data_IF_792076023028
#
_entry.id   IF_792076023028
#
_cell.length_a   1.000
_cell.length_b   1.000
_cell.length_c   1.000
_cell.angle_alpha   90.00
_cell.angle_beta   90.00
_cell.angle_gamma   90.00
#
_symmetry.space_group_name_H-M   'P 1'
#
loop_
_entity.id
_entity.type
_entity.pdbx_description
1 polymer ?
#
# COMPACT_ATOMS: atom_id res chain seq x y z
N UNK A 1 24.20 -9.31 10.02
CA UNK A 1 23.71 -7.67 10.38
C UNK A 1 22.70 -7.56 10.77
N UNK A 2 22.12 -6.76 11.83
CA UNK A 2 20.91 -6.68 12.55
C UNK A 2 20.04 -5.41 11.90
N UNK A 3 18.86 -5.55 12.46
CA UNK A 3 17.84 -4.45 12.73
C UNK A 3 17.72 -3.99 13.76
N UNK A 4 19.16 -3.43 14.88
CA UNK A 4 18.43 -3.41 16.36
C UNK A 4 17.64 -2.11 16.56
N UNK A 5 16.07 -2.71 17.59
CA UNK A 5 15.37 -1.78 17.95
C UNK A 5 15.63 -1.73 19.68
N UNK A 6 16.08 -0.32 20.49
CA UNK A 6 15.98 -0.40 21.39
C UNK A 6 14.50 0.71 22.25
N UNK A 7 14.38 0.31 23.66
CA UNK A 7 13.32 0.87 24.33
C UNK A 7 12.14 1.26 23.27
N UNK A 8 11.80 0.16 22.66
CA UNK A 8 10.06 0.24 22.15
C UNK A 8 9.32 0.51 22.76
N UNK A 9 8.36 1.36 23.06
CA UNK A 9 7.26 1.87 24.21
C UNK A 9 6.12 2.17 23.41
N UNK A 10 5.91 1.90 22.19
CA UNK A 10 4.41 2.60 21.11
C UNK A 10 3.05 1.57 22.34
N UNK A 11 1.75 2.04 22.41
CA UNK A 11 1.07 1.73 22.83
C UNK A 11 1.60 0.86 24.48
N UNK A 12 1.35 -0.75 24.18
CA UNK A 12 1.63 -1.30 25.48
C UNK A 12 2.74 -2.15 25.26
N UNK A 13 3.71 -1.61 24.57
CA UNK A 13 4.98 -2.27 24.90
C UNK A 13 5.81 -1.94 25.85
N UNK A 14 6.56 -2.79 26.83
CA UNK A 14 6.80 -2.66 28.07
C UNK A 14 8.83 -1.91 27.83
N UNK A 15 9.32 -0.90 27.29
CA UNK A 15 10.41 -0.60 27.10
C UNK A 15 10.98 -1.87 26.37
N UNK A 16 11.01 -2.52 25.43
CA UNK A 16 11.16 -3.95 24.88
C UNK A 16 12.91 -3.59 23.66
N UNK A 17 13.48 -4.26 23.86
CA UNK A 17 14.77 -4.06 22.95
C UNK A 17 14.91 -5.55 22.32
N UNK A 18 14.99 -5.53 20.84
CA UNK A 18 14.95 -6.49 19.95
C UNK A 18 15.95 -6.24 18.71
N UNK A 19 16.73 -7.30 18.14
CA UNK A 19 17.73 -7.36 17.28
C UNK A 19 17.23 -8.42 16.01
N UNK A 20 16.33 -7.91 15.00
CA UNK A 20 15.90 -8.79 13.93
C UNK A 20 17.13 -8.85 12.99
N UNK A 21 17.10 -10.06 12.64
CA UNK A 21 18.26 -10.70 11.47
C UNK A 21 17.63 -10.28 10.00
N UNK A 22 18.59 -9.66 9.78
CA UNK A 22 18.77 -9.23 8.19
C UNK A 22 18.22 -10.57 7.09
N UNK A 23 18.20 -10.59 5.70
CA UNK A 23 18.14 -11.44 4.97
C UNK A 23 17.37 -12.84 5.45
N UNK A 24 16.60 -12.66 6.50
CA UNK A 24 16.05 -13.88 6.88
C UNK A 24 14.56 -13.85 7.15
N UNK A 25 13.47 -14.49 6.85
CA UNK A 25 12.07 -14.93 7.21
C UNK A 25 12.20 -14.99 8.81
N UNK A 26 11.39 -13.76 9.34
CA UNK A 26 11.53 -13.78 10.65
C UNK A 26 10.02 -13.50 11.12
N UNK A 27 9.55 -14.43 11.89
CA UNK A 27 8.14 -14.44 12.56
C UNK A 27 8.05 -13.85 13.54
N UNK A 28 7.16 -12.89 14.18
CA UNK A 28 7.05 -12.21 15.35
C UNK A 28 5.37 -13.23 15.43
N UNK A 29 5.56 -13.81 16.51
CA UNK A 29 4.51 -14.81 17.04
C UNK A 29 4.23 -14.44 18.71
N UNK A 30 2.97 -15.13 19.25
CA UNK A 30 2.56 -14.64 20.87
C UNK A 30 1.36 -14.49 20.51
N UNK A 31 0.43 -14.30 22.03
CA UNK A 31 -0.95 -13.96 22.09
C UNK A 31 -1.53 -13.27 21.58
N UNK A 32 -2.84 -13.17 21.33
CA UNK A 32 -3.40 -11.87 20.62
C UNK A 32 -3.22 -10.44 22.04
N UNK A 33 -3.30 -9.75 21.30
CA UNK A 33 -2.77 -8.31 22.36
C UNK A 33 -1.27 -8.24 22.71
N UNK A 34 -0.18 -8.59 22.53
CA UNK A 34 0.96 -9.04 23.07
C UNK A 34 2.21 -8.32 22.68
N UNK A 35 1.25 -7.15 21.53
CA UNK A 35 2.26 -6.04 21.00
C UNK A 35 3.02 -6.47 19.82
N UNK A 36 2.88 -7.08 19.07
CA UNK A 36 3.46 -7.97 17.72
C UNK A 36 2.80 -6.91 16.76
N UNK A 37 1.74 -6.58 16.38
CA UNK A 37 0.79 -5.42 15.80
C UNK A 37 1.72 -4.01 15.97
N UNK A 38 1.93 -3.79 16.99
CA UNK A 38 2.49 -2.65 17.38
C UNK A 38 3.88 -2.19 17.70
N UNK A 39 4.66 -3.76 17.62
CA UNK A 39 5.73 -3.87 17.15
C UNK A 39 6.40 -3.37 15.64
N UNK A 40 5.34 -4.21 14.75
CA UNK A 40 5.73 -4.14 13.50
C UNK A 40 5.14 -2.96 12.42
N UNK A 41 4.20 -2.94 13.14
CA UNK A 41 2.86 -1.23 12.07
C UNK A 41 3.41 -0.27 12.80
N UNK A 42 3.12 -0.19 14.06
CA UNK A 42 3.14 1.30 14.39
C UNK A 42 4.51 1.83 14.80
N UNK A 43 5.61 0.27 15.50
CA UNK A 43 6.97 1.19 15.72
C UNK A 43 8.13 0.77 14.27
N UNK A 44 8.18 0.05 13.69
CA UNK A 44 9.39 -0.75 12.89
C UNK A 44 8.79 0.40 11.26
N UNK A 45 7.79 0.15 10.47
CA UNK A 45 6.94 0.77 9.86
C UNK A 45 6.63 2.18 9.88
N UNK A 46 6.52 2.59 11.01
CA UNK A 46 6.64 4.61 10.94
C UNK A 46 7.67 5.23 11.30
N UNK A 47 8.84 4.43 11.56
CA UNK A 47 9.91 4.74 11.82
C UNK A 47 10.85 4.75 10.09
N UNK A 48 10.63 3.51 9.70
CA UNK A 48 11.38 3.45 8.37
C UNK A 48 10.81 4.49 7.25
N UNK A 49 8.77 4.34 7.34
CA UNK A 49 8.88 5.77 7.02
C UNK A 49 9.04 7.44 6.88
N UNK A 50 9.18 7.37 8.28
CA UNK A 50 9.60 9.06 9.06
C UNK A 50 11.06 8.82 8.12
N UNK A 51 11.81 8.04 8.68
CA UNK A 51 13.51 8.18 8.60
C UNK A 51 13.48 8.27 6.73
N UNK A 52 12.95 7.61 5.88
CA UNK A 52 12.68 8.00 4.30
C UNK A 52 12.22 8.94 3.81
N UNK A 53 10.81 9.55 4.70
CA UNK A 53 10.81 11.11 4.73
C UNK A 53 11.88 12.39 4.93
N UNK A 54 12.36 11.83 6.07
CA UNK A 54 13.58 12.93 6.21
C UNK A 54 15.03 13.01 5.63
N UNK A 55 15.18 11.70 4.73
CA UNK A 55 15.93 11.83 3.78
C UNK A 55 15.78 12.84 2.30
N UNK A 56 14.15 12.97 2.24
CA UNK A 56 14.34 13.36 1.17
C UNK A 56 14.83 15.01 1.30
N UNK A 57 14.41 15.93 0.09
CA UNK A 57 14.38 17.47 -0.03
C UNK A 57 13.26 18.08 0.52
N UNK A 58 13.75 19.16 1.06
CA UNK A 58 12.66 20.13 2.04
C UNK A 58 11.74 20.72 0.91
N UNK A 59 11.99 20.71 -0.70
CA UNK A 59 10.55 20.87 -1.19
C UNK A 59 9.74 20.25 -1.44
N UNK A 60 10.03 18.32 -1.44
CA UNK A 60 9.31 17.27 -1.19
C UNK A 60 8.61 17.03 -0.19
N UNK A 61 8.66 17.92 1.16
CA UNK A 61 8.69 17.50 2.51
C UNK A 61 7.38 18.28 2.80
N UNK A 62 7.30 19.25 2.17
CA UNK A 62 6.03 20.31 2.04
C UNK A 62 4.94 19.29 1.67
N UNK A 63 4.66 18.81 0.94
CA UNK A 63 3.58 17.94 0.37
C UNK A 63 2.86 16.79 0.45
N UNK A 64 4.01 16.15 2.00
CA UNK A 64 4.09 14.74 2.76
C UNK A 64 3.13 15.05 3.87
N UNK A 65 2.70 14.26 4.22
CA UNK A 65 1.99 13.65 5.96
C UNK A 65 2.55 14.26 6.65
N UNK A 66 3.44 14.81 7.59
CA UNK A 66 4.50 14.95 8.59
C UNK A 66 3.75 13.56 9.65
N UNK A 67 5.13 12.36 9.75
CA UNK A 67 4.67 11.15 10.27
C UNK A 67 5.05 11.44 11.62
N UNK A 68 3.92 10.79 12.56
CA UNK A 68 4.61 11.09 13.83
C UNK A 68 5.86 10.33 14.33
N UNK A 69 6.71 10.63 15.23
CA UNK A 69 7.66 9.35 15.99
C UNK A 69 6.98 8.66 16.38
N UNK A 70 7.33 7.17 16.35
CA UNK A 70 7.22 6.36 17.10
C UNK A 70 8.05 6.55 18.76
N UNK A 71 7.25 6.00 19.68
CA UNK A 71 8.11 6.29 21.25
C UNK A 71 9.27 4.90 21.35
N UNK A 72 10.72 5.14 20.67
CA UNK A 72 11.40 4.32 20.54
C UNK A 72 12.58 4.85 20.86
N UNK A 73 13.38 4.52 21.70
CA UNK A 73 15.01 5.57 21.32
C UNK A 73 15.81 5.19 20.52
N UNK A 74 16.05 4.31 19.69
CA UNK A 74 16.71 4.76 18.49
C UNK A 74 16.52 2.91 17.89
N UNK A 75 16.64 3.04 16.30
CA UNK A 75 16.14 1.83 15.79
C UNK A 75 17.56 2.28 14.65
N UNK A 76 18.28 1.06 14.50
CA UNK A 76 19.75 1.08 13.62
C UNK A 76 19.45 -0.17 12.76
N UNK A 77 20.19 -0.16 11.27
CA UNK A 77 19.78 -0.82 10.33
C UNK A 77 18.70 -1.09 9.85
N UNK A 78 17.78 -0.12 9.84
CA UNK A 78 16.62 -0.44 9.04
C UNK A 78 16.52 0.14 8.11
N UNK A 79 15.67 -0.39 7.01
CA UNK A 79 16.03 0.15 5.30
C UNK A 79 14.18 0.52 5.14
N UNK A 80 14.29 1.31 4.13
CA UNK A 80 12.94 1.72 3.47
C UNK A 80 12.06 0.27 3.67
N UNK A 81 10.43 0.28 4.39
CA UNK A 81 9.85 -0.77 4.47
C UNK A 81 8.64 -0.55 3.47
N UNK A 82 8.27 -1.87 3.11
CA UNK A 82 6.83 -1.75 2.66
C UNK A 82 5.83 -2.74 3.41
N UNK A 83 4.71 -2.22 3.60
CA UNK A 83 4.04 -3.26 4.75
C UNK A 83 2.87 -3.85 3.32
N UNK A 84 2.69 -5.10 3.71
CA UNK A 84 1.11 -5.79 3.13
C UNK A 84 -0.03 -5.99 4.24
N UNK A 85 -0.54 -5.51 4.27
CA UNK A 85 -1.61 -5.70 5.28
C UNK A 85 -3.19 -5.98 4.39
N UNK A 86 -4.18 -6.74 5.17
CA UNK A 86 -5.35 -6.91 4.52
C UNK A 86 -6.24 -5.85 4.89
N UNK A 87 -6.11 -4.17 4.33
CA UNK A 87 -6.68 -3.26 4.67
C UNK A 87 -7.71 -3.84 2.77
N UNK A 88 -8.84 -3.84 3.31
CA UNK A 88 -9.26 -4.11 1.57
C UNK A 88 -9.59 -2.46 1.34
N UNK A 89 -8.26 -2.58 -0.05
CA UNK A 89 -8.15 -2.09 -0.99
C UNK A 89 -10.07 -1.14 -0.97
N UNK A 90 -9.93 -0.36 -1.16
CA UNK A 90 -11.71 0.42 -0.88
C UNK A 90 -12.12 -0.07 -2.63
N UNK A 91 -13.31 -0.51 -1.93
CA UNK A 91 -13.89 -1.53 -3.70
C UNK A 91 -14.40 -0.41 -4.87
N UNK A 92 -13.14 -0.06 -5.31
CA UNK A 92 -13.59 0.82 -6.62
C UNK A 92 -13.94 -0.25 -7.44
N UNK A 93 -15.27 -0.67 -8.18
CA UNK A 93 -15.19 -1.77 -8.92
C UNK A 93 -14.38 -1.39 -10.53
N UNK A 94 -13.74 -0.52 -10.62
CA UNK A 94 -12.93 -0.60 -11.79
C UNK A 94 -11.35 -1.14 -11.05
N UNK A 95 -11.19 -1.23 -10.11
CA UNK A 95 -9.85 -1.73 -9.43
C UNK A 95 -10.06 -3.39 -9.56
N UNK A 96 -9.13 -3.94 -10.64
CA UNK A 96 -8.80 -5.20 -10.46
C UNK A 96 -7.69 -5.71 -10.69
N UNK A 97 -6.81 -6.72 -10.55
CA UNK A 97 -5.84 -7.72 -10.37
C UNK A 97 -4.99 -6.63 -11.75
N UNK A 98 -5.67 -6.98 -12.83
CA UNK A 98 -4.68 -5.87 -14.01
C UNK A 98 -4.54 -4.60 -13.89
N UNK A 99 -5.52 -3.92 -13.67
CA UNK A 99 -5.11 -2.34 -12.97
C UNK A 99 -3.96 -2.36 -11.87
N UNK A 100 -4.05 -3.03 -11.14
CA UNK A 100 -3.46 -3.07 -9.43
C UNK A 100 -1.63 -3.55 -9.76
N UNK A 101 -1.82 -4.64 -10.71
CA UNK A 101 -0.65 -4.93 -11.40
C UNK A 101 -0.01 -3.91 -12.69
N UNK A 102 -0.65 -3.10 -12.94
CA UNK A 102 -0.11 -2.85 -14.19
C UNK A 102 0.00 -3.65 -15.79
N UNK A 103 -0.68 -4.52 -15.23
CA UNK A 103 -0.38 -5.38 -16.46
C UNK A 103 -0.89 -5.27 -17.29
N UNK A 104 -2.65 -4.71 -16.82
CA UNK A 104 -3.62 -3.89 -18.08
C UNK A 104 -2.85 -3.15 -18.44
N UNK A 105 -2.11 -1.95 -18.10
CA UNK A 105 -1.39 -0.81 -19.38
C UNK A 105 -0.92 -1.49 -20.62
N UNK A 106 0.76 -2.51 -20.18
CA UNK A 106 1.03 -3.52 -21.60
C UNK A 106 0.33 -3.83 -22.52
N UNK A 107 -0.95 -4.43 -21.77
CA UNK A 107 -2.12 -5.20 -22.78
C UNK A 107 -2.48 -3.98 -23.63
N UNK A 108 -3.50 -3.37 -22.88
CA UNK A 108 -4.08 -1.73 -24.01
C UNK A 108 -3.02 -1.53 -24.74
N UNK A 109 -1.42 -1.00 -24.58
CA UNK A 109 -0.24 -0.72 -25.11
C UNK A 109 -0.03 -2.03 -26.34
N UNK A 110 -0.24 -3.19 -26.05
CA UNK A 110 -0.25 -4.25 -27.14
C UNK A 110 -1.40 -3.99 -28.08
N UNK A 111 -2.27 -4.26 -27.53
CA UNK A 111 -3.58 -3.76 -28.59
C UNK A 111 -3.56 -2.99 -29.32
N UNK A 112 -3.18 -1.79 -28.79
CA UNK A 112 -3.07 -0.15 -29.95
C UNK A 112 -2.40 -0.38 -31.25
N UNK A 113 -0.70 -1.39 -30.77
CA UNK A 113 0.13 -1.60 -31.95
C UNK A 113 -0.62 -2.50 -32.49
N UNK A 114 -1.03 -4.07 -32.35
CA UNK A 114 -1.79 -4.95 -33.16
C UNK A 114 -2.82 -4.96 -33.76
N UNK A 115 -3.66 -3.56 -33.75
CA UNK A 115 -5.52 -3.92 -33.90
C UNK A 115 -5.28 -3.43 -35.12
N UNK A 116 -5.84 -3.93 -35.90
CA UNK A 116 -6.40 -3.41 -37.11
C UNK A 116 -7.81 -3.52 -37.08
N UNK A 117 -8.38 -1.33 -37.34
CA UNK A 117 -7.33 -0.26 -37.61
C UNK A 117 -6.25 -0.43 -36.08
N UNK A 118 -5.52 0.26 -36.53
CA UNK A 118 -4.63 0.94 -35.50
C UNK A 118 -5.47 1.88 -34.48
N UNK A 119 -5.38 1.21 -33.40
CA UNK A 119 -6.33 2.76 -32.15
C UNK A 119 -5.69 3.55 -31.04
N UNK A 120 -5.81 4.36 -30.36
CA UNK A 120 -4.77 4.25 -29.30
C UNK A 120 -4.69 3.87 -28.02
N UNK A 121 -4.09 3.65 -27.33
CA UNK A 121 -4.38 2.62 -26.04
C UNK A 121 -5.52 2.75 -25.21
N UNK A 122 -6.42 4.46 -25.52
CA UNK A 122 -7.26 5.13 -24.79
C UNK A 122 -7.99 3.96 -24.80
N UNK A 123 -8.34 3.97 -26.32
CA UNK A 123 -9.49 2.65 -26.85
C UNK A 123 -10.04 1.57 -26.40
N UNK A 124 -8.45 1.06 -25.58
CA UNK A 124 -8.77 -0.08 -24.79
C UNK A 124 -9.02 -0.13 -23.29
N UNK A 125 -9.59 1.01 -23.36
CA UNK A 125 -9.18 1.18 -21.30
C UNK A 125 -11.01 1.38 -21.13
N UNK A 126 -11.39 0.68 -19.99
CA UNK A 126 -12.65 0.59 -19.68
C UNK A 126 -12.45 2.03 -18.72
N UNK A 127 -11.86 2.57 -18.37
CA UNK A 127 -11.26 3.50 -17.04
C UNK A 127 -11.71 4.82 -18.07
N UNK A 128 -11.52 4.93 -19.90
CA UNK A 128 -11.74 5.99 -20.59
C UNK A 128 -12.80 5.98 -21.12
N UNK A 129 -13.47 7.74 -21.78
CA UNK A 129 -15.28 7.37 -22.77
C UNK A 129 -14.81 6.47 -23.56
N UNK A 130 -13.63 6.66 -24.25
CA UNK A 130 -13.51 6.04 -25.24
C UNK A 130 -13.45 4.78 -25.21
N UNK A 131 -12.66 4.07 -24.43
CA UNK A 131 -12.71 2.76 -24.50
C UNK A 131 -14.10 2.15 -23.34
N UNK A 132 -14.54 2.96 -22.80
CA UNK A 132 -15.51 2.62 -21.97
C UNK A 132 -17.22 1.89 -22.59
N UNK A 133 -17.45 1.06 -22.01
CA UNK A 133 -19.22 0.71 -22.68
C UNK A 133 -19.95 1.71 -22.37
N UNK A 134 -21.08 2.55 -23.16
CA UNK A 134 -21.87 3.58 -23.19
C UNK A 134 -22.99 2.89 -22.21
N UNK A 135 -23.24 1.62 -21.69
CA UNK A 135 -24.02 1.30 -21.24
C UNK A 135 -23.68 1.27 -19.96
N UNK A 136 -22.21 0.64 -19.39
CA UNK A 136 -22.29 0.02 -18.21
C UNK A 136 -21.17 1.29 -17.56
N UNK A 137 -21.00 1.90 -18.45
CA UNK A 137 -19.44 2.79 -17.89
C UNK A 137 -18.06 2.72 -17.66
N UNK A 138 -18.02 1.08 -18.65
CA UNK A 138 -16.71 0.38 -18.32
C UNK A 138 -16.86 -0.47 -16.78
N UNK A 139 -18.22 -0.74 -16.00
CA UNK A 139 -17.81 -1.06 -15.27
C UNK A 139 -18.31 -2.86 -15.08
N UNK A 140 -18.82 -3.02 -16.31
CA UNK A 140 -19.15 -4.61 -16.94
C UNK A 140 -20.40 -5.22 -15.84
N UNK A 141 -20.82 -4.18 -15.10
CA UNK A 141 -21.71 -4.57 -14.64
C UNK A 141 -22.98 -3.18 -14.65
N UNK A 142 -24.21 -3.40 -14.46
CA UNK A 142 -25.03 -2.21 -13.87
C UNK A 142 -25.35 -2.38 -12.48
N UNK A 143 -24.93 -0.94 -11.97
CA UNK A 143 -24.86 -1.06 -10.57
C UNK A 143 -26.05 -0.30 -10.55
N UNK A 144 -27.20 -1.62 -10.09
CA UNK A 144 -28.17 -0.94 -9.48
C UNK A 144 -28.34 -0.02 -8.17
N UNK A 145 -29.47 1.57 -8.16
CA UNK A 145 -29.49 2.73 -7.57
C UNK A 145 -29.62 1.68 -6.53
N UNK A 146 -29.04 2.12 -4.89
CA UNK A 146 -29.08 1.42 -3.64
C UNK A 146 -30.39 1.86 -3.43
N UNK A 147 -31.75 0.63 -3.27
CA UNK A 147 -32.53 0.28 -3.23
C UNK A 147 -32.13 0.39 -1.75
N UNK A 148 -33.39 1.09 -0.79
CA UNK A 148 -33.19 1.37 0.74
C UNK A 148 -32.97 -0.14 1.25
N UNK A 149 -31.75 -0.47 1.59
CA UNK A 149 -32.19 -1.42 2.55
C UNK A 149 -32.90 -1.55 3.91
N UNK A 150 -34.01 -2.19 4.15
CA UNK A 150 -35.12 -1.98 5.19
C UNK A 150 -34.20 -2.85 6.17
N UNK A 151 -33.07 -2.58 6.67
CA UNK A 151 -32.63 -3.70 8.20
C UNK A 151 -31.50 -2.69 8.84
#
# INVERSE_FOLDING_TARGET
>A
MYIKIKGAREHNLKNISVDIPRNKLVVLTGVSGSGKSTLAFDTIFSESQRDYLDSMSTYARRSMPRMTKAKVDSIEGLSPCIIIDFKQLARNPRSTVGTVTEVYAFIRLLYSRMGTPILSSEEFSFNTPMGACKNCGGLGVELKPFCCNPF
#
